data_IF_527795071701
#
_entry.id   IF_527795071701
#
_cell.length_a   1.000
_cell.length_b   1.000
_cell.length_c   1.000
_cell.angle_alpha   90.00
_cell.angle_beta   90.00
_cell.angle_gamma   90.00
#
_symmetry.space_group_name_H-M   'P 1'
#
loop_
_entity.id
_entity.type
_entity.pdbx_description
1 polymer ?
#
# COMPACT_ATOMS: atom_id res chain seq x y z
N UNK A 1 8.29 11.56 9.29
CA UNK A 1 7.38 10.77 7.95
C UNK A 1 7.11 9.25 8.83
N UNK A 2 8.28 8.28 9.06
CA UNK A 2 8.02 7.11 9.93
C UNK A 2 7.13 7.11 11.06
N UNK A 3 7.20 8.28 12.16
CA UNK A 3 7.02 8.36 13.29
C UNK A 3 5.37 8.42 13.10
N UNK A 4 5.06 9.19 12.07
CA UNK A 4 3.54 9.80 11.42
C UNK A 4 2.80 8.29 10.82
N UNK A 5 3.85 7.52 10.08
CA UNK A 5 3.26 6.16 9.67
C UNK A 5 2.80 5.55 10.61
N UNK A 6 4.14 4.71 12.27
CA UNK A 6 3.92 4.82 13.20
C UNK A 6 2.42 4.71 14.05
N UNK A 7 2.51 6.37 14.31
CA UNK A 7 1.42 6.69 14.78
C UNK A 7 -0.15 5.94 13.97
N UNK A 8 -0.71 6.57 12.68
CA UNK A 8 -0.79 5.69 12.08
C UNK A 8 -1.51 4.70 11.83
N UNK A 9 -0.94 3.83 11.84
CA UNK A 9 -0.81 2.28 12.19
C UNK A 9 -1.48 1.60 13.60
N UNK A 10 -0.96 2.04 14.76
CA UNK A 10 -1.07 2.10 15.85
C UNK A 10 -2.92 2.43 15.96
N UNK A 11 -3.31 3.48 15.53
CA UNK A 11 -4.47 4.22 15.80
C UNK A 11 -5.72 3.32 15.14
N UNK A 12 -5.03 2.85 14.09
CA UNK A 12 -5.99 1.41 13.03
C UNK A 12 -5.73 0.56 13.67
N UNK A 13 -5.06 0.05 14.26
CA UNK A 13 -4.79 -1.56 14.70
C UNK A 13 -5.78 -1.64 16.36
N UNK A 14 -5.84 0.01 16.73
CA UNK A 14 -7.04 0.01 18.20
C UNK A 14 -8.21 -0.10 17.69
N UNK A 15 -8.33 0.63 15.98
CA UNK A 15 -9.53 0.69 15.77
C UNK A 15 -10.52 -0.47 15.35
N UNK A 16 -9.14 -1.22 14.87
CA UNK A 16 -9.98 -2.69 14.65
C UNK A 16 -10.37 -3.76 15.57
N UNK A 17 -9.28 -3.54 17.07
CA UNK A 17 -10.01 -3.81 18.12
C UNK A 17 -11.52 -3.66 18.93
N UNK A 18 -11.27 -2.31 18.38
CA UNK A 18 -13.43 -2.11 18.92
C UNK A 18 -13.91 -2.48 18.12
N UNK A 19 -13.97 -2.57 16.38
CA UNK A 19 -14.81 -3.21 15.76
C UNK A 19 -14.83 -4.58 15.22
N UNK A 20 -13.88 -5.38 15.90
CA UNK A 20 -14.10 -7.12 16.36
C UNK A 20 -14.97 -7.24 17.59
N UNK A 21 -14.54 -6.57 18.50
CA UNK A 21 -15.22 -6.93 19.81
C UNK A 21 -16.62 -6.92 20.02
N UNK A 22 -17.25 -7.73 20.50
CA UNK A 22 -18.10 -8.42 20.80
C UNK A 22 -19.45 -7.52 21.70
N UNK A 23 -19.08 -6.05 21.47
CA UNK A 23 -20.03 -4.95 21.95
C UNK A 23 -20.92 -4.33 21.08
N UNK A 24 -22.72 -4.55 21.35
CA UNK A 24 -23.35 -4.39 20.94
C UNK A 24 -23.97 -2.62 21.44
N UNK A 25 -23.31 -1.91 20.37
CA UNK A 25 -23.82 -0.29 20.25
C UNK A 25 -24.54 -0.26 19.01
N UNK A 26 -26.12 -0.49 18.99
CA UNK A 26 -26.69 0.17 17.96
C UNK A 26 -26.23 1.69 17.82
N UNK A 27 -26.12 1.93 16.49
CA UNK A 27 -26.42 3.03 15.59
C UNK A 27 -27.97 2.66 15.28
N UNK A 28 -28.69 3.97 15.57
CA UNK A 28 -29.90 4.04 14.67
C UNK A 28 -30.23 4.11 13.36
N UNK A 29 -29.76 3.06 12.25
CA UNK A 29 -30.06 3.35 11.02
C UNK A 29 -31.16 3.80 10.58
N UNK A 30 -31.59 4.85 9.75
CA UNK A 30 -32.96 5.25 9.21
C UNK A 30 -32.75 5.98 8.12
N UNK A 31 -32.41 5.02 7.03
CA UNK A 31 -32.80 5.63 5.32
C UNK A 31 -32.91 4.37 4.77
N UNK A 32 -34.00 3.96 4.08
CA UNK A 32 -34.49 2.46 3.46
C UNK A 32 -33.50 2.48 2.07
N UNK A 33 -33.48 1.19 1.13
CA UNK A 33 -32.41 0.62 0.55
C UNK A 33 -32.59 0.62 -0.93
N UNK A 34 -32.51 1.25 -1.35
CA UNK A 34 -31.96 1.47 -3.29
C UNK A 34 -30.87 2.49 -3.23
N UNK A 35 -30.38 3.33 -2.22
CA UNK A 35 -29.30 3.98 -2.38
C UNK A 35 -28.39 3.44 -2.00
N UNK A 36 -28.24 2.48 -1.05
CA UNK A 36 -27.17 1.61 -0.75
C UNK A 36 -26.30 1.03 -1.62
N UNK A 37 -26.86 0.00 -2.58
CA UNK A 37 -26.52 -0.48 -3.72
C UNK A 37 -25.65 0.40 -4.46
N UNK A 38 -26.66 1.26 -5.08
CA UNK A 38 -25.65 2.85 -6.06
C UNK A 38 -24.46 3.24 -5.19
N UNK A 39 -24.44 3.62 -3.91
CA UNK A 39 -23.47 4.03 -3.46
C UNK A 39 -22.53 2.58 -3.10
N UNK A 40 -22.82 1.68 -3.11
CA UNK A 40 -21.91 0.44 -2.66
C UNK A 40 -21.08 0.12 -3.63
N UNK A 41 -21.96 0.22 -5.04
CA UNK A 41 -21.37 -0.35 -6.65
C UNK A 41 -20.11 1.03 -6.96
N UNK A 42 -20.73 2.45 -6.55
CA UNK A 42 -19.63 3.50 -6.99
C UNK A 42 -18.25 3.44 -6.20
N UNK A 43 -18.30 3.17 -4.91
CA UNK A 43 -17.14 2.89 -3.88
C UNK A 43 -16.56 1.31 -4.45
N UNK A 44 -17.17 0.00 -4.84
CA UNK A 44 -16.50 -0.83 -5.85
C UNK A 44 -15.86 -0.18 -6.61
N UNK A 45 -16.15 0.37 -7.58
CA UNK A 45 -15.61 1.11 -8.66
C UNK A 45 -14.12 1.82 -8.25
N UNK A 46 -14.36 2.81 -7.33
CA UNK A 46 -13.22 3.94 -6.88
C UNK A 46 -11.97 2.75 -5.86
N UNK A 47 -12.62 2.13 -5.65
CA UNK A 47 -11.64 0.87 -4.71
C UNK A 47 -10.75 -0.02 -6.07
N UNK A 48 -11.56 -0.33 -6.99
CA UNK A 48 -10.93 -0.86 -7.79
C UNK A 48 -9.88 0.29 -8.49
N UNK A 49 -10.45 1.31 -8.64
CA UNK A 49 -9.41 2.29 -9.88
C UNK A 49 -8.92 2.90 -8.49
N UNK A 50 -8.54 2.91 -7.36
CA UNK A 50 -8.07 3.29 -6.27
C UNK A 50 -6.64 2.05 -6.24
N UNK A 51 -6.77 0.55 -6.32
CA UNK A 51 -6.03 -0.34 -6.24
C UNK A 51 -5.38 -0.25 -7.70
N UNK A 52 -5.34 -0.33 -8.54
CA UNK A 52 -4.57 -0.12 -10.14
C UNK A 52 -3.68 1.18 -10.36
N UNK A 53 -4.31 2.25 -9.40
CA UNK A 53 -3.62 3.39 -9.21
C UNK A 53 -2.54 3.29 -8.59
N UNK A 54 -2.57 2.52 -7.25
CA UNK A 54 -1.96 2.42 -6.02
C UNK A 54 -0.34 1.17 -6.84
N UNK A 55 -0.90 0.24 -7.83
CA UNK A 55 -0.15 -0.98 -8.38
C UNK A 55 1.05 -0.17 -9.36
N UNK A 56 0.71 0.44 -10.18
CA UNK A 56 0.92 1.36 -11.37
C UNK A 56 1.99 2.70 -10.74
N UNK A 57 1.53 2.89 -9.48
CA UNK A 57 2.74 4.13 -8.85
C UNK A 57 3.62 2.93 -8.23
N UNK A 58 3.05 2.17 -7.50
CA UNK A 58 4.10 1.50 -6.78
C UNK A 58 5.39 1.06 -7.98
N UNK A 59 5.38 0.45 -9.27
CA UNK A 59 5.80 0.09 -10.13
C UNK A 59 6.36 0.82 -11.08
N UNK A 60 5.82 2.34 -10.90
CA UNK A 60 6.35 3.24 -11.42
C UNK A 60 8.04 3.77 -10.41
N UNK A 61 7.69 3.95 -9.38
CA UNK A 61 9.27 4.13 -8.41
C UNK A 61 9.43 3.07 -7.90
N UNK A 62 9.50 1.99 -8.85
CA UNK A 62 10.10 0.59 -9.13
C UNK A 62 11.25 1.00 -9.95
N UNK A 63 10.60 1.24 -11.34
CA UNK A 63 11.00 1.96 -12.58
C UNK A 63 12.07 2.80 -12.48
N UNK A 64 12.08 3.92 -11.79
CA UNK A 64 12.53 4.99 -11.46
C UNK A 64 14.01 4.99 -10.90
N UNK A 65 13.46 3.96 -9.81
CA UNK A 65 14.90 3.34 -8.87
C UNK A 65 15.80 2.68 -9.76
N UNK A 66 15.33 1.83 -10.89
CA UNK A 66 16.17 1.10 -11.63
C UNK A 66 16.54 2.02 -12.67
N UNK A 67 16.22 2.97 -13.00
CA UNK A 67 16.72 3.25 -14.29
C UNK A 67 18.07 4.04 -13.51
N UNK A 68 17.39 5.35 -12.19
CA UNK A 68 18.82 5.67 -11.83
C UNK A 68 19.91 4.56 -11.63
N UNK A 69 19.50 3.65 -11.03
CA UNK A 69 20.63 2.40 -10.88
C UNK A 69 21.48 1.78 -11.87
N UNK A 70 20.84 1.90 -12.98
CA UNK A 70 21.19 1.27 -14.36
C UNK A 70 22.00 2.91 -14.88
N UNK A 71 21.72 4.05 -14.74
CA UNK A 71 22.36 4.79 -15.35
C UNK A 71 23.77 5.23 -14.97
N UNK A 72 23.70 5.38 -12.83
CA UNK A 72 24.62 5.58 -12.60
C UNK A 72 26.22 4.63 -12.63
N UNK A 73 25.25 3.73 -12.97
CA UNK A 73 26.73 2.32 -13.34
C UNK A 73 27.07 2.52 -14.39
N UNK A 74 26.93 3.45 -15.51
CA UNK A 74 27.22 3.11 -16.94
C UNK A 74 28.33 4.62 -16.87
N UNK A 75 27.39 5.75 -15.91
CA UNK A 75 28.26 6.77 -16.13
C UNK A 75 29.67 6.42 -15.10
N UNK A 76 29.91 6.01 -14.13
CA UNK A 76 30.64 5.80 -12.77
C UNK A 76 30.75 3.90 -12.56
N UNK A 77 31.03 2.83 -13.60
CA UNK A 77 31.71 2.00 -13.32
C UNK A 77 32.52 1.73 -12.11
N UNK A 78 32.44 1.13 -10.96
CA UNK A 78 33.53 0.70 -9.96
C UNK A 78 34.32 -0.08 -10.77
N UNK A 79 35.60 0.54 -10.40
CA UNK A 79 36.78 0.22 -11.06
C UNK A 79 36.97 -1.42 -10.58
N UNK A 80 36.64 -2.49 -11.11
CA UNK A 80 37.08 -3.26 -10.06
C UNK A 80 38.09 -4.10 -10.66
N UNK A 81 39.02 -3.97 -11.64
CA UNK A 81 40.40 -4.38 -11.93
C UNK A 81 41.68 -3.79 -11.75
N UNK A 82 42.27 -3.93 -11.46
CA UNK A 82 44.16 -3.78 -11.14
C UNK A 82 44.63 -4.37 -12.37
N UNK A 83 44.25 -5.12 -13.20
CA UNK A 83 44.88 -5.27 -14.27
C UNK A 83 44.96 -5.08 -15.67
N UNK A 84 43.90 -3.66 -16.11
CA UNK A 84 43.86 -3.34 -17.14
C UNK A 84 45.07 -2.53 -17.65
N UNK A 85 45.56 -3.17 -19.07
CA UNK A 85 46.65 -1.79 -19.42
C UNK A 85 46.98 -0.98 -19.54
N UNK A 86 45.94 0.04 -19.80
CA UNK A 86 45.29 1.16 -19.93
C UNK A 86 45.29 2.36 -19.24
N UNK A 87 45.73 3.38 -18.88
CA UNK A 87 45.72 4.43 -17.71
C UNK A 87 44.68 5.38 -18.36
N UNK A 88 43.12 4.69 -17.92
CA UNK A 88 41.89 5.30 -17.98
C UNK A 88 42.06 6.81 -17.37
N UNK A 89 41.74 7.85 -18.15
CA UNK A 89 41.82 9.20 -17.51
C UNK A 89 40.55 9.56 -16.00
N UNK A 90 40.43 8.57 -15.13
CA UNK A 90 39.19 8.31 -14.51
C UNK A 90 39.94 8.75 -13.60
N UNK A 91 39.91 9.13 -12.75
CA UNK A 91 40.77 9.19 -11.28
C UNK A 91 40.38 7.91 -10.33
N UNK A 92 41.07 7.15 -10.23
CA UNK A 92 41.31 6.02 -8.74
C UNK A 92 40.91 6.68 -7.48
N UNK A 93 39.42 6.49 -7.17
CA UNK A 93 39.06 6.55 -6.10
C UNK A 93 37.72 5.65 -5.61
N UNK A 94 37.39 5.14 -4.25
CA UNK A 94 36.41 5.24 -3.93
C UNK A 94 34.91 5.12 -5.01
N UNK A 95 34.04 4.56 -5.29
CA UNK A 95 32.46 5.08 -5.86
C UNK A 95 32.19 5.91 -5.21
N UNK A 96 31.42 7.06 -5.53
CA UNK A 96 30.60 8.02 -4.92
C UNK A 96 29.87 7.54 -4.02
N UNK A 97 29.16 8.30 -2.67
CA UNK A 97 28.37 7.43 -2.17
C UNK A 97 27.01 7.55 -3.01
N UNK A 98 26.56 8.29 -3.58
CA UNK A 98 25.41 8.71 -4.53
C UNK A 98 25.58 6.86 -5.05
N UNK A 99 26.60 6.23 -5.96
CA UNK A 99 26.50 5.42 -6.60
C UNK A 99 25.81 4.26 -5.67
N UNK A 100 26.59 4.07 -4.63
CA UNK A 100 25.94 2.70 -3.58
C UNK A 100 24.44 3.14 -3.26
N UNK A 101 23.91 4.43 -3.10
CA UNK A 101 22.70 4.17 -2.61
C UNK A 101 21.88 4.79 -3.94
N UNK A 102 21.75 5.00 -5.06
CA UNK A 102 21.06 4.49 -6.37
C UNK A 102 20.73 3.14 -6.38
N UNK A 103 21.97 2.07 -6.27
CA UNK A 103 22.28 0.89 -6.44
C UNK A 103 21.12 0.20 -5.52
N UNK A 104 21.59 0.72 -3.84
CA UNK A 104 20.68 0.12 -2.68
C UNK A 104 18.86 0.73 -2.65
N UNK A 105 19.12 1.73 -3.42
CA UNK A 105 17.57 2.57 -3.64
C UNK A 105 16.86 1.46 -4.13
N UNK A 106 17.30 1.19 -5.47
CA UNK A 106 16.76 0.15 -6.38
C UNK A 106 16.82 -1.28 -6.19
N UNK A 107 17.55 -1.71 -5.24
CA UNK A 107 17.09 -2.96 -4.55
C UNK A 107 16.38 -2.93 -3.26
N UNK A 108 16.28 -2.27 -2.54
CA UNK A 108 15.08 -1.38 -1.68
C UNK A 108 13.71 -1.78 -2.24
N UNK A 109 13.58 -0.77 -3.35
CA UNK A 109 12.27 -0.97 -4.15
C UNK A 109 11.91 -2.49 -4.70
N UNK A 110 13.09 -3.13 -4.56
CA UNK A 110 12.71 -4.76 -5.40
C UNK A 110 12.15 -5.61 -4.32
N UNK A 111 12.78 -5.38 -3.23
CA UNK A 111 12.06 -5.82 -2.23
C UNK A 111 11.39 -5.78 -1.18
N UNK A 112 10.81 -4.55 -1.38
CA UNK A 112 9.56 -4.03 -0.77
C UNK A 112 8.23 -5.08 -1.69
N UNK A 113 7.46 -5.77 -1.03
CA UNK A 113 6.07 -6.46 -1.66
C UNK A 113 5.03 -5.36 -1.29
N UNK A 114 4.28 -4.80 -2.49
CA UNK A 114 3.15 -4.22 -2.30
C UNK A 114 2.32 -5.20 -2.08
N UNK A 115 1.92 -6.84 -2.06
CA UNK A 115 1.07 -7.94 -2.53
C UNK A 115 -0.15 -7.78 -1.13
N UNK A 116 0.87 -7.78 -0.25
CA UNK A 116 -0.45 -7.90 1.18
C UNK A 116 -1.44 -6.61 1.26
N UNK A 117 -0.80 -5.34 0.37
CA UNK A 117 -1.93 -4.00 0.52
C UNK A 117 -2.35 -4.34 -0.61
N UNK A 118 -2.39 -4.58 -2.12
CA UNK A 118 -3.05 -4.89 -2.86
C UNK A 118 -4.50 -6.37 -2.65
N UNK A 119 -3.89 -7.25 -1.93
CA UNK A 119 -4.89 -8.44 -1.68
C UNK A 119 -6.13 -7.73 -0.06
N UNK A 120 -5.47 -6.80 0.44
CA UNK A 120 -6.39 -6.29 1.29
C UNK A 120 -7.20 -5.44 0.53
N UNK A 121 -6.95 -4.48 -0.36
CA UNK A 121 -7.76 -3.61 -1.28
C UNK A 121 -8.81 -4.71 -1.99
N UNK A 122 -8.27 -5.77 -2.38
CA UNK A 122 -9.54 -6.63 -3.23
C UNK A 122 -10.22 -7.65 -2.62
N UNK A 123 -9.47 -7.88 -1.34
CA UNK A 123 -10.84 -8.04 -0.07
C UNK A 123 -12.05 -7.43 -0.13
N UNK A 124 -11.51 -6.00 0.13
CA UNK A 124 -12.32 -5.03 0.63
C UNK A 124 -13.33 -4.76 -0.79
N UNK A 125 -12.71 -4.95 -1.90
CA UNK A 125 -13.45 -4.88 -2.85
C UNK A 125 -14.45 -5.62 -3.38
N UNK A 126 -14.23 -6.96 -2.99
CA UNK A 126 -15.30 -8.23 -3.06
C UNK A 126 -16.08 -8.09 -2.21
N UNK A 127 -16.16 -7.63 -0.79
CA UNK A 127 -16.32 -7.34 0.31
C UNK A 127 -17.58 -6.30 -0.23
N UNK A 128 -17.35 -5.26 -0.85
CA UNK A 128 -18.18 -4.31 -1.03
C UNK A 128 -19.52 -4.73 -2.37
N UNK A 129 -18.77 -5.40 -2.99
CA UNK A 129 -19.01 -6.04 -4.39
C UNK A 129 -20.34 -6.88 -3.92
N UNK A 130 -20.03 -7.94 -2.67
CA UNK A 130 -20.91 -8.72 -2.67
C UNK A 130 -22.46 -8.01 -1.64
N UNK A 131 -21.85 -6.51 -1.25
CA UNK A 131 -23.23 -6.02 -0.72
C UNK A 131 -23.73 -5.52 -2.19
N UNK A 132 -23.54 -4.73 -3.25
CA UNK A 132 -23.79 -4.58 -4.41
C UNK A 132 -25.24 -5.66 -5.09
N UNK A 133 -24.23 -6.84 -4.63
CA UNK A 133 -24.97 -7.40 -5.48
C UNK A 133 -26.01 -8.46 -4.54
N UNK A 134 -25.99 -8.56 -3.29
CA UNK A 134 -26.86 -8.65 -2.21
C UNK A 134 -28.37 -8.09 -2.35
N UNK A 135 -28.05 -6.77 -2.30
CA UNK A 135 -29.64 -6.45 -2.64
C UNK A 135 -30.14 -6.12 -3.65
N UNK A 136 -29.66 -6.84 -4.92
CA UNK A 136 -30.31 -6.95 -6.02
C UNK A 136 -31.28 -8.53 -5.89
N UNK A 137 -31.01 -9.26 -5.07
CA UNK A 137 -31.76 -10.62 -4.24
C UNK A 137 -32.54 -10.43 -3.39
N UNK A 138 -32.40 -9.48 -2.50
CA UNK A 138 -33.55 -9.31 -1.71
C UNK A 138 -34.61 -8.03 -1.77
N UNK A 139 -34.65 -7.85 -2.94
CA UNK A 139 -36.12 -7.35 -3.52
C UNK A 139 -37.05 -8.89 -3.91
N UNK A 140 -36.57 -9.80 -4.10
CA UNK A 140 -37.30 -10.97 -4.16
C UNK A 140 -37.63 -11.57 -2.47
N UNK A 141 -37.27 -11.68 -1.63
CA UNK A 141 -37.04 -12.08 -0.16
C UNK A 141 -37.03 -11.59 0.99
N UNK A 142 -37.81 -11.73 2.10
CA UNK A 142 -38.23 -10.30 2.77
C UNK A 142 -37.07 -10.60 3.80
N UNK A 143 -36.26 -10.26 3.56
CA UNK A 143 -35.24 -9.41 4.87
C UNK A 143 -34.90 -8.57 5.56
N UNK A 144 -35.42 -8.58 6.79
CA UNK A 144 -34.96 -7.53 7.63
C UNK A 144 -33.73 -6.35 7.13
N UNK A 145 -34.81 -5.14 6.61
CA UNK A 145 -33.67 -4.08 6.33
C UNK A 145 -32.57 -3.49 7.49
N UNK A 146 -32.71 -3.28 8.61
CA UNK A 146 -32.23 -3.02 9.70
C UNK A 146 -30.80 -4.14 9.67
N UNK A 147 -31.15 -5.32 9.66
CA UNK A 147 -30.12 -6.66 9.58
C UNK A 147 -29.28 -6.52 8.44
N UNK A 148 -29.76 -6.30 7.65
CA UNK A 148 -28.58 -5.68 6.04
C UNK A 148 -27.64 -4.72 6.24
N UNK A 149 -28.77 -3.71 6.77
CA UNK A 149 -27.63 -2.67 6.88
C UNK A 149 -27.19 -2.91 8.05
N UNK A 150 -26.62 -3.42 8.89
CA UNK A 150 -25.81 -3.63 10.11
C UNK A 150 -24.77 -4.19 9.72
N UNK A 151 -25.22 -5.27 8.62
CA UNK A 151 -24.08 -6.10 7.94
C UNK A 151 -23.20 -5.19 7.43
N UNK A 152 -24.24 -4.58 6.29
CA UNK A 152 -23.08 -3.92 5.56
C UNK A 152 -22.18 -2.81 6.31
N UNK A 153 -22.62 -2.27 7.06
CA UNK A 153 -21.83 -1.34 8.01
C UNK A 153 -20.50 -2.03 8.55
N UNK A 154 -20.54 -3.51 9.02
CA UNK A 154 -19.16 -3.68 9.47
C UNK A 154 -18.80 -4.56 8.13
N UNK A 155 -19.16 -4.65 7.25
CA UNK A 155 -18.54 -5.30 6.46
C UNK A 155 -17.52 -4.28 5.96
N UNK A 156 -18.09 -2.83 5.62
CA UNK A 156 -17.61 -1.56 4.90
C UNK A 156 -16.52 -1.84 5.98
N UNK A 157 -16.55 -1.27 7.46
CA UNK A 157 -15.79 -0.87 8.73
C UNK A 157 -14.19 -1.96 8.76
N UNK A 158 -15.08 -3.19 8.39
CA UNK A 158 -13.78 -4.55 8.50
C UNK A 158 -13.13 -4.32 7.67
N UNK A 159 -13.51 -4.24 6.41
CA UNK A 159 -12.77 -4.42 4.90
C UNK A 159 -12.04 -3.06 4.60
N UNK A 160 -12.20 -1.85 5.32
CA UNK A 160 -11.75 -0.44 5.66
C UNK A 160 -10.61 -0.55 6.49
N UNK A 161 -10.82 -1.57 7.35
CA UNK A 161 -9.57 -1.31 8.39
C UNK A 161 -8.31 -2.35 7.83
N UNK A 162 -8.77 -3.58 7.43
CA UNK A 162 -7.66 -4.49 7.30
C UNK A 162 -7.14 -3.78 6.06
N UNK A 163 -7.76 -3.03 4.91
CA UNK A 163 -6.95 -2.24 3.84
C UNK A 163 -6.30 -1.80 4.50
N UNK A 164 -6.17 -0.33 5.24
CA UNK A 164 -5.58 0.44 5.32
C UNK A 164 -4.59 -0.14 6.68
N UNK A 165 -5.19 -0.99 7.24
CA UNK A 165 -3.54 -1.93 7.74
C UNK A 165 -2.61 -2.51 7.32
N UNK A 166 -2.70 -2.92 5.97
CA UNK A 166 -2.04 -3.92 5.45
C UNK A 166 -1.30 -2.41 4.66
N UNK A 167 -1.89 -1.49 3.89
CA UNK A 167 -1.33 -0.24 3.75
C UNK A 167 -0.21 0.82 4.19
N UNK A 168 -0.56 0.86 5.74
CA UNK A 168 -0.13 1.16 6.87
C UNK A 168 1.49 0.29 7.04
N UNK A 169 0.95 -0.73 6.85
CA UNK A 169 2.31 -1.59 6.91
C UNK A 169 3.45 -1.55 5.71
N UNK A 170 2.96 -1.20 4.44
CA UNK A 170 3.34 -1.10 3.50
C UNK A 170 4.48 0.45 3.13
N UNK A 171 3.36 1.25 3.81
CA UNK A 171 4.32 2.27 4.21
C UNK A 171 5.43 2.52 4.87
N UNK A 172 4.55 2.03 6.59
CA UNK A 172 6.20 2.17 7.55
C UNK A 172 7.23 1.44 6.64
N UNK A 173 7.22 -0.05 6.36
CA UNK A 173 8.52 -0.83 6.28
C UNK A 173 9.47 0.10 5.10
N UNK A 174 8.14 0.69 3.75
CA UNK A 174 8.94 1.27 3.06
C UNK A 174 9.88 2.75 3.77
N UNK A 175 9.61 3.69 4.67
CA UNK A 175 10.25 4.74 4.98
C UNK A 175 11.02 4.22 6.00
N UNK A 176 11.04 2.93 7.08
CA UNK A 176 12.29 2.46 7.05
C UNK A 176 13.43 2.04 6.02
N UNK A 177 12.92 1.35 4.98
CA UNK A 177 14.22 1.28 4.53
C UNK A 177 14.73 2.85 3.93
N UNK A 178 13.83 3.44 3.57
CA UNK A 178 14.60 5.12 3.47
C UNK A 178 15.26 5.66 3.89
N UNK A 179 14.84 5.35 5.42
CA UNK A 179 15.10 6.19 6.52
C UNK A 179 16.74 5.64 6.67
N UNK A 180 17.14 4.36 6.55
CA UNK A 180 18.64 3.60 6.21
C UNK A 180 19.45 3.93 5.78
N UNK A 181 19.02 4.10 4.27
CA UNK A 181 19.41 4.34 3.06
C UNK A 181 20.06 5.92 3.56
N UNK A 182 18.90 6.82 4.04
CA UNK A 182 19.48 7.83 3.86
C UNK A 182 20.84 8.13 4.87
N UNK A 183 20.57 7.56 5.90
CA UNK A 183 21.18 7.00 7.11
C UNK A 183 22.92 6.51 6.52
N UNK A 184 23.20 6.06 5.72
CA UNK A 184 23.90 5.13 4.84
C UNK A 184 24.50 6.53 4.32
N UNK A 185 23.93 7.40 3.02
CA UNK A 185 24.34 8.01 2.99
C UNK A 185 24.93 9.44 3.87
N UNK A 186 25.25 9.90 4.84
CA UNK A 186 25.18 10.62 5.69
C UNK A 186 26.46 10.36 6.52
N UNK A 187 26.81 8.83 6.69
CA UNK A 187 28.14 8.28 7.10
C UNK A 187 29.05 8.06 6.64
N UNK A 188 28.65 8.13 4.96
CA UNK A 188 30.02 8.22 4.18
C UNK A 188 30.89 9.12 3.64
#
# INVERSE_FOLDING_TARGET
MAECHRCQKRTVDEAKLLLFSPSTAAVPVGVPLPRASRVAAALESELRNWTSRLAAWVQAQRCYARALAGWIRRCAPPTLDAKAPTPSRSGGGPAPPVYAACVRWSRLMDSASEAAAIEGLEMFVAGVASMAAGHKREEEEVEDPRRAAELGAKVVCAGLAVAVGALAELAANSAEGYEELVRTLRSG
#
